data_IF_941994952608
#
_entry.id   IF_941994952608
#
_cell.length_a   1.000
_cell.length_b   1.000
_cell.length_c   1.000
_cell.angle_alpha   90.00
_cell.angle_beta   90.00
_cell.angle_gamma   90.00
#
_symmetry.space_group_name_H-M   'P 1'
#
loop_
_entity.id
_entity.type
_entity.pdbx_description
1 polymer ?
#
# COMPACT_ATOMS: atom_id res chain seq x y z
N UNK A 1 11.32 -4.31 -21.37
CA UNK A 1 10.74 -4.22 -20.80
C UNK A 1 10.20 -4.52 -20.67
N UNK A 2 10.17 -4.27 -20.02
CA UNK A 2 9.67 -4.12 -19.74
C UNK A 2 9.05 -4.10 -18.99
N UNK A 3 9.11 -3.37 -18.77
CA UNK A 3 8.79 -3.73 -17.91
C UNK A 3 7.78 -2.64 -17.79
N UNK A 4 6.99 -1.97 -17.60
CA UNK A 4 6.00 -1.20 -17.64
C UNK A 4 5.54 -1.44 -16.29
N UNK A 5 6.34 0.38 -16.21
CA UNK A 5 5.59 0.61 -14.49
C UNK A 5 4.52 1.83 -15.05
N UNK A 6 3.82 1.17 -14.55
CA UNK A 6 1.87 1.49 -14.48
C UNK A 6 1.96 2.45 -13.19
N UNK A 7 2.27 3.91 -12.93
CA UNK A 7 1.72 4.57 -11.87
C UNK A 7 0.65 5.17 -11.20
N UNK A 8 0.07 4.52 -10.14
CA UNK A 8 -0.98 4.98 -9.60
C UNK A 8 -0.99 5.94 -8.57
N UNK A 9 -1.81 6.75 -8.06
CA UNK A 9 -1.39 7.75 -6.78
C UNK A 9 -2.69 7.94 -5.86
N UNK A 10 -2.29 7.95 -4.48
CA UNK A 10 -3.03 7.99 -3.59
C UNK A 10 -3.08 9.06 -3.30
N UNK A 11 -4.56 9.65 -3.08
CA UNK A 11 -4.82 11.13 -2.99
C UNK A 11 -5.52 10.96 -1.64
N UNK A 12 -5.00 11.85 -0.80
CA UNK A 12 -5.10 11.72 0.56
C UNK A 12 -5.43 13.12 1.47
N UNK A 13 -6.99 13.18 1.58
CA UNK A 13 -7.38 14.81 1.99
C UNK A 13 -7.62 15.51 0.83
N UNK A 14 -7.15 16.42 1.03
CA UNK A 14 -7.53 17.47 -0.23
C UNK A 14 -6.25 18.05 -1.53
N UNK A 15 -5.07 17.29 -1.05
CA UNK A 15 -4.41 17.90 -1.77
C UNK A 15 -2.98 16.67 -1.72
N UNK A 16 -3.35 15.62 -1.04
CA UNK A 16 -1.80 14.72 -0.41
C UNK A 16 -2.05 13.90 -1.70
N UNK A 17 -0.73 13.94 -2.78
CA UNK A 17 -0.74 12.82 -3.56
C UNK A 17 0.26 12.17 -3.41
N UNK A 18 0.43 10.93 -3.32
CA UNK A 18 1.75 9.99 -3.34
C UNK A 18 1.93 8.69 -4.31
N UNK A 19 3.11 8.76 -5.13
CA UNK A 19 3.02 8.07 -6.32
C UNK A 19 3.49 6.14 -5.88
N UNK A 20 2.31 5.35 -6.67
CA UNK A 20 3.10 4.16 -6.26
C UNK A 20 2.41 3.45 -7.46
N UNK A 21 3.82 2.64 -7.32
CA UNK A 21 3.14 1.41 -8.49
C UNK A 21 2.00 1.16 -8.51
N UNK A 22 1.10 0.55 -9.71
CA UNK A 22 -0.15 0.27 -9.57
C UNK A 22 -0.39 -1.65 -8.53
N UNK A 23 0.49 -2.31 -8.67
CA UNK A 23 0.75 -3.20 -7.98
C UNK A 23 1.05 -3.23 -6.59
N UNK A 24 1.61 -2.19 -6.12
CA UNK A 24 1.75 -1.71 -4.77
C UNK A 24 0.72 -1.20 -4.60
N UNK A 25 -0.32 0.36 -5.27
CA UNK A 25 -1.15 0.88 -4.71
C UNK A 25 -2.46 -0.35 -4.43
N UNK A 26 -2.50 -1.90 -5.28
CA UNK A 26 -3.33 -2.71 -5.36
C UNK A 26 -3.75 -3.08 -3.84
N UNK A 27 -2.61 -3.58 -3.29
CA UNK A 27 -2.01 -4.28 -2.03
C UNK A 27 -2.28 -3.50 -1.05
N UNK A 28 -1.80 -1.69 -1.08
CA UNK A 28 -1.91 -0.72 -0.13
C UNK A 28 -3.53 -0.48 0.35
N UNK A 29 -4.47 -0.72 -1.08
CA UNK A 29 -5.62 -0.68 -1.23
C UNK A 29 -6.20 -1.69 -0.10
N UNK A 30 -6.31 -3.23 -0.92
CA UNK A 30 -6.86 -4.32 -0.31
C UNK A 30 -6.11 -4.01 1.55
N UNK A 31 -5.21 -3.55 1.65
CA UNK A 31 -4.99 -3.93 3.50
C UNK A 31 -5.31 -2.67 4.41
N UNK A 32 -4.87 -1.20 3.52
CA UNK A 32 -6.27 -0.31 4.37
C UNK A 32 -7.35 -0.20 4.45
N UNK A 33 -8.06 -0.57 2.67
CA UNK A 33 -9.40 -0.98 3.15
C UNK A 33 -9.91 -2.13 4.43
N UNK A 34 -9.28 -3.01 4.44
CA UNK A 34 -9.63 -3.87 5.60
C UNK A 34 -9.75 -2.90 6.82
N UNK A 35 -8.49 -2.50 7.37
CA UNK A 35 -8.38 -1.98 8.39
C UNK A 35 -9.75 -0.84 8.99
N UNK A 36 -9.89 0.04 7.75
CA UNK A 36 -10.95 1.01 7.65
C UNK A 36 -12.31 0.29 7.70
N UNK A 37 -12.59 -0.96 7.04
CA UNK A 37 -13.85 -1.11 7.35
C UNK A 37 -13.86 -2.01 8.84
N UNK A 38 -12.79 -2.11 9.54
CA UNK A 38 -13.34 -1.95 10.79
C UNK A 38 -13.08 -1.03 11.64
N UNK A 39 -12.83 0.58 11.46
CA UNK A 39 -13.37 1.41 12.29
C UNK A 39 -11.72 1.93 12.66
N UNK A 40 -10.75 1.33 12.14
CA UNK A 40 -9.01 0.91 12.66
C UNK A 40 -8.54 2.39 12.34
N UNK A 41 -7.94 3.22 12.85
CA UNK A 41 -6.78 4.23 12.22
C UNK A 41 -5.43 3.89 12.51
N UNK A 42 -4.42 3.98 11.68
CA UNK A 42 -3.48 3.93 11.85
C UNK A 42 -2.34 4.64 11.18
N UNK A 43 -0.81 4.43 11.08
CA UNK A 43 0.20 4.70 10.43
C UNK A 43 0.36 3.70 9.15
N UNK A 44 0.80 4.28 8.16
CA UNK A 44 1.12 3.28 6.80
C UNK A 44 2.10 4.53 7.12
N UNK A 45 3.41 3.46 6.48
CA UNK A 45 4.83 4.15 6.68
C UNK A 45 5.49 3.62 5.32
N UNK A 46 6.33 4.25 4.68
CA UNK A 46 6.97 3.77 3.19
C UNK A 46 8.43 4.84 3.38
N UNK A 47 9.18 3.83 2.68
CA UNK A 47 10.53 4.67 2.40
C UNK A 47 10.76 5.25 0.91
N UNK A 48 11.30 6.36 0.97
CA UNK A 48 11.35 7.11 -0.82
C UNK A 48 12.17 6.51 -1.24
N UNK A 49 12.43 6.24 -2.34
CA UNK A 49 13.81 5.96 -2.99
C UNK A 49 15.03 6.95 -2.98
N UNK A 50 16.08 6.68 -3.07
CA UNK A 50 17.53 7.68 -3.12
C UNK A 50 17.54 8.48 -3.69
N UNK A 51 16.47 8.66 -5.10
CA UNK A 51 16.52 9.65 -6.13
C UNK A 51 15.62 10.89 -5.86
N UNK A 52 14.75 10.34 -4.80
CA UNK A 52 13.85 11.35 -4.28
C UNK A 52 14.14 11.61 -2.73
N UNK A 53 15.62 11.82 -2.44
CA UNK A 53 15.92 12.08 -1.34
C UNK A 53 16.12 11.56 -0.07
N UNK A 54 15.71 10.21 -0.28
CA UNK A 54 15.54 9.26 0.58
C UNK A 54 14.46 9.64 1.67
N UNK A 55 14.74 8.95 3.09
CA UNK A 55 13.42 9.79 3.63
C UNK A 55 12.64 9.00 4.34
N UNK A 56 11.72 8.93 4.86
CA UNK A 56 10.50 8.02 5.01
C UNK A 56 9.18 8.86 5.24
N UNK A 57 7.78 8.37 4.94
CA UNK A 57 6.68 8.83 5.03
C UNK A 57 5.88 8.01 6.08
N UNK A 58 5.48 8.70 7.23
CA UNK A 58 4.44 7.94 7.71
C UNK A 58 3.15 8.85 7.54
N UNK A 59 2.13 7.99 7.61
CA UNK A 59 0.80 9.00 7.60
C UNK A 59 -0.23 8.13 7.89
N UNK A 60 -1.02 9.38 8.34
CA UNK A 60 -1.98 8.57 9.27
C UNK A 60 -3.36 8.64 9.00
N UNK A 61 -3.54 7.22 8.24
CA UNK A 61 -4.82 7.12 7.73
C UNK A 61 -5.87 6.56 9.11
N UNK A 62 -7.28 7.65 8.45
CA UNK A 62 -8.42 7.49 9.45
C UNK A 62 -9.41 7.48 8.53
N UNK A 63 -10.46 6.91 8.55
CA UNK A 63 -12.11 6.90 8.04
C UNK A 63 -12.48 8.71 8.14
N UNK A 64 -11.86 9.51 9.07
CA UNK A 64 -12.54 10.79 9.06
C UNK A 64 -11.55 11.92 7.40
N UNK A 65 -10.76 11.16 7.01
CA UNK A 65 -10.29 11.61 5.49
C UNK A 65 -10.64 11.14 4.48
N UNK A 66 -10.85 12.06 3.92
CA UNK A 66 -11.30 11.01 1.72
C UNK A 66 -9.66 10.73 1.40
N UNK A 67 -10.13 9.27 0.98
CA UNK A 67 -8.83 8.58 0.70
C UNK A 67 -9.24 8.00 -0.71
N UNK A 68 -8.57 8.25 -1.69
CA UNK A 68 -8.58 8.00 -3.49
C UNK A 68 -7.84 7.53 -3.20
N UNK A 69 -7.87 6.08 -4.57
CA UNK A 69 -6.84 5.38 -4.79
C UNK A 69 -7.18 5.60 -6.47
N UNK A 70 -6.17 6.01 -7.28
CA UNK A 70 -6.36 6.00 -8.76
C UNK A 70 -5.46 5.30 -9.46
N UNK A 71 -5.87 4.54 -10.06
CA UNK A 71 -4.60 3.00 -10.77
C UNK A 71 -4.58 3.66 -12.50
N UNK A 72 -3.36 3.75 -13.12
CA UNK A 72 -3.04 3.81 -14.45
C UNK A 72 -3.70 2.96 -15.18
N UNK A 73 -3.98 1.47 -15.10
CA UNK A 73 -4.75 0.57 -15.12
C UNK A 73 -5.44 -0.18 -14.65
N UNK A 74 -5.88 -1.09 -15.09
CA UNK A 74 -6.67 -2.03 -14.80
C UNK A 74 -6.56 -2.75 -13.27
N UNK A 75 -6.85 -3.00 -12.31
CA UNK A 75 -6.06 -3.42 -10.93
C UNK A 75 -5.57 -4.92 -10.90
N UNK A 76 -4.46 -5.29 -10.60
CA UNK A 76 -3.69 -6.02 -10.92
C UNK A 76 -4.21 -7.33 -10.26
N UNK A 77 -4.21 -8.75 -10.11
CA UNK A 77 -4.27 -9.32 -8.60
C UNK A 77 -3.87 -8.88 -8.23
N UNK A 78 -4.41 -9.79 -6.74
CA UNK A 78 -4.18 -9.16 -5.31
C UNK A 78 -3.05 -10.62 -4.75
N UNK A 79 -1.89 -10.24 -3.94
CA UNK A 79 -0.94 -11.29 -3.49
C UNK A 79 -1.65 -11.33 -1.87
N UNK A 80 -1.95 -12.32 -1.78
CA UNK A 80 -2.99 -12.49 -0.35
C UNK A 80 -1.50 -12.75 0.80
N UNK A 81 -0.46 -13.49 0.60
CA UNK A 81 0.71 -13.36 1.39
C UNK A 81 0.99 -11.62 1.74
N UNK A 82 1.08 -11.03 0.80
CA UNK A 82 1.54 -9.54 0.93
C UNK A 82 0.61 -8.60 1.53
N UNK A 83 -1.03 -9.09 1.17
CA UNK A 83 -1.94 -8.26 1.94
C UNK A 83 -2.04 -8.69 3.91
N UNK A 84 -1.39 -9.61 3.99
CA UNK A 84 -1.44 -10.70 5.32
C UNK A 84 -0.17 -9.57 5.32
N UNK A 85 1.16 -9.97 4.96
CA UNK A 85 2.10 -9.44 5.54
C UNK A 85 2.20 -7.68 6.23
N UNK A 86 1.06 -6.97 5.19
CA UNK A 86 0.98 -5.74 5.40
C UNK A 86 0.14 -5.18 6.94
N UNK A 87 -0.95 -6.07 6.57
CA UNK A 87 -2.41 -6.19 7.98
C UNK A 87 -1.12 -6.18 9.48
N UNK A 88 0.10 -7.92 9.23
CA UNK A 88 0.31 -8.13 10.22
C UNK A 88 1.29 -6.69 10.27
N UNK A 89 1.95 -6.11 9.82
CA UNK A 89 2.81 -4.83 10.24
C UNK A 89 2.11 -3.90 11.21
N UNK A 90 0.89 -3.62 10.62
CA UNK A 90 -0.35 -2.93 10.86
C UNK A 90 0.02 -2.64 12.84
N UNK A 91 -0.21 -3.85 13.38
CA UNK A 91 -0.30 -3.69 14.68
C UNK A 91 1.42 -3.43 15.78
N UNK A 92 1.81 -3.40 14.85
CA UNK A 92 3.04 -2.49 15.40
C UNK A 92 3.02 -1.00 15.68
N UNK A 93 4.04 -0.82 16.71
CA UNK A 93 3.95 1.29 17.12
C UNK A 93 3.76 1.61 15.72
N UNK A 94 5.19 1.54 14.98
CA UNK A 94 5.33 1.92 13.87
C UNK A 94 4.00 1.67 12.47
N UNK A 95 2.86 1.39 13.31
CA UNK A 95 2.14 0.91 11.77
C UNK A 95 2.42 -0.07 10.84
N UNK A 96 1.73 0.33 9.56
CA UNK A 96 1.41 -0.51 8.30
C UNK A 96 2.52 -0.53 7.82
N UNK A 97 3.68 -0.99 7.52
CA UNK A 97 5.08 -0.64 7.18
C UNK A 97 4.83 -1.74 5.16
N UNK A 98 4.85 -0.97 4.63
CA UNK A 98 5.51 -1.21 2.96
C UNK A 98 6.69 -1.78 2.81
N UNK A 99 6.39 -3.37 3.14
CA UNK A 99 7.43 -3.80 2.59
C UNK A 99 7.29 -5.07 0.69
N UNK A 100 9.00 -5.34 0.77
CA UNK A 100 8.81 -5.85 -0.43
C UNK A 100 7.52 -6.75 -0.99
N UNK A 101 7.12 -7.55 -1.90
CA UNK A 101 6.42 -8.42 -2.22
C UNK A 101 6.96 -9.56 -2.00
N UNK A 102 6.15 -10.25 -1.44
CA UNK A 102 6.65 -11.68 -0.49
C UNK A 102 6.44 -12.58 -2.23
N UNK A 103 6.86 -13.69 -1.48
CA UNK A 103 6.95 -14.86 -3.29
C UNK A 103 5.75 -15.78 -3.21
N UNK A 104 4.68 -14.79 -4.21
CA UNK A 104 3.08 -15.41 -4.49
C UNK A 104 3.34 -16.85 -4.48
N UNK A 105 3.95 -17.12 -5.46
CA UNK A 105 3.54 -18.61 -6.08
C UNK A 105 4.25 -19.84 -5.07
N UNK A 106 4.91 -19.28 -3.90
CA UNK A 106 5.42 -20.17 -2.90
C UNK A 106 3.52 -20.67 -2.38
N UNK A 107 3.23 -19.61 -1.77
CA UNK A 107 1.97 -19.77 -1.34
C UNK A 107 0.84 -20.32 -1.97
N UNK A 108 1.10 -20.43 -3.56
CA UNK A 108 0.10 -21.04 -4.38
C UNK A 108 -0.03 -22.81 -4.06
N UNK A 109 1.60 -22.98 -3.79
CA UNK A 109 1.65 -24.25 -3.54
C UNK A 109 1.38 -24.96 -2.54
N UNK A 110 1.78 -24.05 -1.40
CA UNK A 110 1.59 -24.73 -0.08
C UNK A 110 -0.10 -24.82 0.00
N UNK A 111 -1.09 -23.74 -0.72
CA UNK A 111 -2.60 -24.25 -0.35
C UNK A 111 -3.12 -24.88 -1.90
#
# INVERSE_FOLDING_TARGET
MRHNHCMGVLIYGAGSHYDFDDRVLAHLRAAIGSKLRRRESFFVEWTKGAVDGGGRVSLWITSDVPLQFRFAQAEPPVNQAWVRALLDSSYTPSGMILTSEPDASWDEREG
#
